data_IF_586834973560
#
_entry.id   IF_586834973560
#
_cell.length_a   1.000
_cell.length_b   1.000
_cell.length_c   1.000
_cell.angle_alpha   90.00
_cell.angle_beta   90.00
_cell.angle_gamma   90.00
#
_symmetry.space_group_name_H-M   'P 1'
#
loop_
_entity.id
_entity.type
_entity.pdbx_description
1 polymer ?
#
# COMPACT_ATOMS: atom_id res chain seq x y z
N UNK A 1 13.06 -14.65 -14.41
CA UNK A 1 12.58 -13.31 -13.66
C UNK A 1 12.81 -12.39 -15.23
N UNK A 2 11.83 -11.71 -15.71
CA UNK A 2 11.55 -10.99 -16.29
C UNK A 2 13.21 -9.42 -15.94
N UNK A 3 13.87 -9.45 -17.03
CA UNK A 3 14.61 -8.22 -16.04
C UNK A 3 13.46 -6.91 -16.18
N UNK A 4 13.30 -5.94 -14.93
CA UNK A 4 12.59 -4.69 -14.93
C UNK A 4 13.61 -3.55 -15.56
N UNK A 5 13.14 -3.32 -16.56
CA UNK A 5 13.32 -1.98 -17.41
C UNK A 5 13.55 -0.84 -16.86
N UNK A 6 14.82 -0.05 -17.13
CA UNK A 6 15.68 1.28 -16.52
C UNK A 6 14.85 2.25 -16.20
N UNK A 7 13.53 2.68 -17.35
CA UNK A 7 12.32 3.05 -17.31
C UNK A 7 11.29 3.03 -16.10
N UNK A 8 11.04 1.94 -15.89
CA UNK A 8 10.14 1.23 -14.76
C UNK A 8 10.68 1.13 -13.52
N UNK A 9 11.54 1.28 -13.51
CA UNK A 9 12.71 1.16 -12.27
C UNK A 9 12.21 3.31 -11.85
N UNK A 10 12.43 4.02 -12.44
CA UNK A 10 12.67 5.21 -12.50
C UNK A 10 11.11 5.86 -12.29
N UNK A 11 9.78 5.24 -13.14
CA UNK A 11 8.87 5.63 -13.17
C UNK A 11 8.55 4.94 -11.43
N UNK A 12 8.73 3.83 -11.22
CA UNK A 12 8.40 3.50 -9.75
C UNK A 12 9.15 4.65 -8.21
N UNK A 13 10.35 4.62 -9.01
CA UNK A 13 10.77 6.18 -7.63
C UNK A 13 9.92 6.86 -7.60
N UNK A 14 9.50 7.72 -9.12
CA UNK A 14 8.99 9.17 -9.00
C UNK A 14 8.13 8.78 -8.50
N UNK A 15 7.15 8.06 -8.53
CA UNK A 15 5.51 7.65 -7.90
C UNK A 15 5.99 7.59 -6.53
N UNK A 16 6.90 6.31 -6.10
CA UNK A 16 6.90 6.33 -4.58
C UNK A 16 7.39 7.24 -3.82
N UNK A 17 7.69 8.10 -4.28
CA UNK A 17 8.29 9.30 -3.55
C UNK A 17 6.87 10.14 -3.23
N UNK A 18 5.70 10.51 -4.30
CA UNK A 18 4.81 11.29 -4.59
C UNK A 18 3.47 10.78 -3.36
N UNK A 19 3.59 9.07 -3.67
CA UNK A 19 2.70 8.81 -2.81
C UNK A 19 2.94 8.74 -1.44
N UNK A 20 4.37 8.45 -0.95
CA UNK A 20 5.06 8.37 0.70
C UNK A 20 4.81 9.76 1.08
N UNK A 21 4.78 10.79 0.28
CA UNK A 21 4.76 12.19 0.99
C UNK A 21 3.20 13.20 1.00
N UNK A 22 2.55 12.23 0.21
CA UNK A 22 0.49 12.37 0.65
C UNK A 22 0.12 11.37 1.64
N UNK A 23 0.93 10.27 1.79
CA UNK A 23 0.40 9.79 3.16
C UNK A 23 0.95 9.93 4.40
N UNK A 24 2.58 10.81 4.44
CA UNK A 24 2.76 11.37 5.49
C UNK A 24 1.94 12.93 5.46
N UNK A 25 1.73 13.72 5.01
CA UNK A 25 0.94 14.82 5.16
C UNK A 25 -0.42 14.43 5.86
N UNK A 26 -1.35 13.20 5.77
CA UNK A 26 -2.28 12.66 6.39
C UNK A 26 -2.39 12.93 7.85
N UNK A 27 -3.59 12.95 8.30
CA UNK A 27 -3.78 13.02 9.89
C UNK A 27 -3.44 12.00 10.51
N UNK A 28 -4.01 10.83 9.71
CA UNK A 28 -3.46 9.25 10.13
C UNK A 28 -2.55 8.52 9.63
N UNK A 29 -1.39 9.51 9.19
CA UNK A 29 -0.52 8.93 8.72
C UNK A 29 0.11 7.68 9.31
N UNK A 30 0.11 7.91 10.50
CA UNK A 30 0.75 6.85 11.58
C UNK A 30 -0.11 4.85 11.18
N UNK A 31 -1.45 5.46 11.43
CA UNK A 31 -2.61 4.43 10.85
C UNK A 31 -2.26 3.70 9.31
N UNK A 32 -2.08 4.72 8.34
CA UNK A 32 -1.87 4.34 7.02
C UNK A 32 -0.48 3.89 6.90
N UNK A 33 0.55 4.17 7.51
CA UNK A 33 1.99 3.07 7.25
C UNK A 33 1.76 1.76 7.96
N UNK A 34 1.15 1.41 8.90
CA UNK A 34 0.66 -0.08 9.51
C UNK A 34 -0.47 -0.46 8.43
N UNK A 35 -1.49 0.29 7.92
CA UNK A 35 -2.47 -0.18 7.02
C UNK A 35 -1.75 -0.81 6.19
N UNK A 36 -0.77 0.07 4.86
CA UNK A 36 -0.37 -0.65 3.53
C UNK A 36 0.70 -1.66 3.98
N UNK A 37 1.28 -1.86 5.15
CA UNK A 37 2.52 -2.71 6.04
C UNK A 37 1.55 -3.94 6.19
N UNK A 38 0.47 -3.63 6.56
CA UNK A 38 -0.45 -5.31 6.58
C UNK A 38 -0.66 -6.46 5.54
N UNK A 39 -1.09 -7.71 5.64
CA UNK A 39 -1.41 -8.30 4.67
C UNK A 39 -2.42 -8.76 5.01
N UNK A 40 -3.94 -8.53 4.30
CA UNK A 40 -4.78 -8.67 3.84
C UNK A 40 -5.20 -10.13 4.19
N UNK A 41 -5.64 -10.58 5.52
CA UNK A 41 -6.33 -12.02 5.28
C UNK A 41 -7.72 -12.34 6.05
N UNK A 42 -8.61 -13.31 5.44
CA UNK A 42 -9.64 -13.58 6.41
C UNK A 42 -9.56 -14.72 7.71
N UNK A 43 -9.47 -14.22 8.77
CA UNK A 43 -9.51 -15.12 9.30
C UNK A 43 -10.78 -16.50 9.56
N UNK A 44 -10.68 -17.38 10.34
CA UNK A 44 -11.88 -18.03 10.54
C UNK A 44 -12.95 -17.75 10.83
N UNK A 45 -14.06 -17.77 10.53
CA UNK A 45 -15.49 -17.56 10.60
C UNK A 45 -15.60 -15.82 10.37
N UNK A 46 -14.81 -15.34 9.69
CA UNK A 46 -14.79 -14.18 8.91
C UNK A 46 -15.39 -13.93 7.72
N UNK A 47 -16.63 -13.24 7.18
CA UNK A 47 -17.20 -13.49 5.89
C UNK A 47 -16.96 -12.56 5.63
N UNK A 48 -16.35 -12.31 4.29
CA UNK A 48 -15.86 -10.94 3.51
C UNK A 48 -17.23 -10.19 3.05
N UNK A 49 -18.62 -10.78 2.51
CA UNK A 49 -19.66 -9.60 2.46
C UNK A 49 -20.39 -9.46 3.58
N UNK A 50 -20.00 -9.62 4.44
CA UNK A 50 -19.97 -9.03 6.48
C UNK A 50 -19.28 -8.04 6.44
N UNK A 51 -18.15 -7.66 5.92
CA UNK A 51 -17.10 -6.88 6.12
C UNK A 51 -17.41 -5.10 6.02
N UNK A 52 -17.22 -4.84 6.68
CA UNK A 52 -17.78 -3.07 6.10
C UNK A 52 -16.41 -1.88 5.86
N UNK A 53 -16.07 -2.16 4.54
CA UNK A 53 -15.08 -1.58 4.59
C UNK A 53 -14.56 -0.25 4.42
#
# INVERSE_FOLDING_TARGET
KTPLSAERREAQSTTDVAVLNAIKAHADSRLLRRYLKSRFQLWNGVLPHKLKF
#
